data_IF_582843899765
#
_entry.id   IF_582843899765
#
_cell.length_a   1.000
_cell.length_b   1.000
_cell.length_c   1.000
_cell.angle_alpha   90.00
_cell.angle_beta   90.00
_cell.angle_gamma   90.00
#
_symmetry.space_group_name_H-M   'P 1'
#
loop_
_entity.id
_entity.type
_entity.pdbx_description
1 polymer ?
#
# COMPACT_ATOMS: atom_id res chain seq x y z
N UNK A 1 42.19 -9.06 25.44
CA UNK A 1 41.84 -10.08 23.63
C UNK A 1 40.36 -10.85 24.70
N UNK A 2 39.25 -10.76 24.15
CA UNK A 2 39.02 -10.70 22.53
C UNK A 2 37.57 -9.46 22.12
N UNK A 3 37.84 -9.01 21.15
CA UNK A 3 36.60 -8.29 20.16
C UNK A 3 35.90 -9.32 19.74
N UNK A 4 34.72 -9.11 20.17
CA UNK A 4 33.38 -9.88 19.13
C UNK A 4 32.67 -8.50 18.76
N UNK A 5 33.02 -7.93 18.07
CA UNK A 5 31.77 -6.73 17.25
C UNK A 5 30.81 -7.45 16.57
N UNK A 6 29.82 -6.91 17.43
CA UNK A 6 28.27 -7.51 17.12
C UNK A 6 28.11 -5.91 15.94
N UNK A 7 28.45 -6.13 14.61
CA UNK A 7 28.02 -5.89 13.05
C UNK A 7 26.43 -4.68 13.77
N UNK A 8 26.68 -3.52 13.75
CA UNK A 8 25.24 -2.62 13.84
C UNK A 8 25.23 -2.66 12.13
N UNK A 9 24.04 -3.01 12.03
CA UNK A 9 23.57 -2.66 10.04
C UNK A 9 23.17 -1.75 10.33
N UNK A 10 23.48 -0.48 10.17
CA UNK A 10 23.19 0.82 10.09
C UNK A 10 22.36 0.82 8.92
N UNK A 11 21.37 0.27 8.75
CA UNK A 11 20.43 0.34 7.19
C UNK A 11 19.41 1.44 7.70
N UNK A 12 19.59 2.90 7.43
CA UNK A 12 19.14 3.61 7.89
C UNK A 12 17.52 3.88 7.56
N UNK A 13 16.87 3.24 8.47
CA UNK A 13 15.40 3.17 8.51
C UNK A 13 15.12 4.43 8.86
N UNK A 14 14.44 5.45 7.22
CA UNK A 14 13.48 6.50 7.10
C UNK A 14 12.50 6.36 7.75
N UNK A 15 12.47 6.45 9.01
CA UNK A 15 10.92 6.66 9.54
C UNK A 15 9.99 7.90 8.80
N UNK A 16 8.92 7.39 7.54
CA UNK A 16 8.58 8.08 7.06
C UNK A 16 7.39 8.45 7.93
N UNK A 17 7.25 9.79 7.96
CA UNK A 17 5.65 10.06 8.32
C UNK A 17 4.71 10.86 7.84
N UNK A 18 3.77 9.81 7.18
CA UNK A 18 2.65 10.46 6.40
C UNK A 18 1.32 11.08 6.98
N UNK A 19 0.77 11.71 6.14
CA UNK A 19 -0.45 12.32 7.30
C UNK A 19 -1.57 12.03 5.96
N UNK A 20 -2.29 11.11 6.25
CA UNK A 20 -3.72 11.40 5.20
C UNK A 20 -4.67 12.60 5.38
N UNK A 21 -4.86 13.70 4.53
CA UNK A 21 -5.86 14.46 4.54
C UNK A 21 -7.00 14.50 3.27
N UNK A 22 -7.87 15.05 3.72
CA UNK A 22 -8.80 14.84 2.62
C UNK A 22 -8.88 16.37 2.23
N UNK A 23 -8.65 17.20 0.96
CA UNK A 23 -9.02 18.25 0.79
C UNK A 23 -9.86 18.43 -0.53
N UNK A 24 -10.72 19.65 -0.38
CA UNK A 24 -11.37 19.58 -1.59
C UNK A 24 -10.77 20.76 -2.56
N UNK A 25 -11.36 20.90 -3.85
CA UNK A 25 -10.90 21.57 -4.94
C UNK A 25 -11.80 22.46 -5.27
N UNK A 26 -11.42 23.75 -5.76
CA UNK A 26 -12.76 24.56 -6.22
C UNK A 26 -12.39 24.51 -8.30
N UNK A 27 -13.73 25.31 -8.44
CA UNK A 27 -13.80 25.56 -9.91
C UNK A 27 -12.62 25.60 -10.79
N UNK A 28 -11.75 25.73 -9.99
CA UNK A 28 -9.99 26.31 -10.83
C UNK A 28 -9.48 24.88 -10.80
N UNK A 29 -10.02 24.89 -9.83
CA UNK A 29 -8.85 23.66 -9.43
C UNK A 29 -7.71 23.72 -8.56
N UNK A 30 -8.06 25.26 -7.86
CA UNK A 30 -6.91 25.10 -6.46
C UNK A 30 -7.51 24.65 -4.90
N UNK A 31 -6.73 24.54 -4.06
CA UNK A 31 -7.62 23.64 -2.91
C UNK A 31 -7.87 25.24 -2.00
N UNK A 32 -9.24 24.65 -1.69
CA UNK A 32 -10.39 25.93 -0.92
C UNK A 32 -9.59 25.88 0.14
N UNK A 33 -8.68 25.01 1.02
CA UNK A 33 -8.18 24.88 2.36
C UNK A 33 -6.93 24.51 2.11
N UNK A 34 -5.38 25.43 2.48
CA UNK A 34 -4.37 24.70 2.87
C UNK A 34 -4.34 24.61 4.05
N UNK A 35 -3.65 22.94 4.63
CA UNK A 35 -3.31 22.42 5.42
C UNK A 35 -2.25 23.57 6.17
N UNK A 36 -1.84 23.43 7.50
CA UNK A 36 -0.59 23.52 8.00
C UNK A 36 0.45 22.92 8.36
N UNK A 37 1.36 23.61 7.04
CA UNK A 37 2.81 22.43 7.01
C UNK A 37 3.61 23.09 8.41
N UNK A 38 4.92 22.35 8.57
CA UNK A 38 5.96 22.32 9.36
C UNK A 38 6.60 23.25 8.84
N UNK A 39 7.37 24.39 9.61
CA UNK A 39 7.77 25.50 8.89
C UNK A 39 9.45 24.70 8.58
N UNK A 40 10.16 25.72 7.56
CA UNK A 40 11.21 25.26 7.04
C UNK A 40 11.31 24.00 7.12
N UNK A 41 11.01 22.94 6.29
CA UNK A 41 10.30 21.31 6.09
C UNK A 41 10.42 21.27 4.40
N UNK A 42 11.32 20.24 3.86
CA UNK A 42 10.71 20.15 2.84
C UNK A 42 9.98 18.89 3.20
N UNK A 43 9.02 18.64 2.15
CA UNK A 43 7.75 18.28 1.71
C UNK A 43 7.40 17.43 0.28
N UNK A 44 7.83 16.05 0.28
CA UNK A 44 7.14 15.11 -0.47
C UNK A 44 5.21 15.25 -0.07
N UNK A 45 4.78 15.18 -1.58
CA UNK A 45 3.51 15.61 -1.61
C UNK A 45 2.79 14.48 -2.51
N UNK A 46 1.63 13.90 -2.43
CA UNK A 46 1.10 12.80 -3.15
C UNK A 46 -0.68 13.25 -3.54
N UNK A 47 -0.89 13.43 -4.60
CA UNK A 47 -2.29 14.09 -4.38
C UNK A 47 -2.99 13.20 -5.33
N UNK A 48 -4.19 12.55 -4.74
CA UNK A 48 -4.93 11.40 -5.00
C UNK A 48 -6.41 12.22 -5.32
N UNK A 49 -7.15 12.26 -6.23
CA UNK A 49 -8.73 12.65 -6.80
C UNK A 49 -9.31 11.69 -6.11
N UNK A 50 -10.05 11.54 -5.39
CA UNK A 50 -10.70 10.66 -4.88
C UNK A 50 -12.60 10.92 -5.76
N UNK A 51 -12.91 11.69 -6.32
CA UNK A 51 -14.30 11.91 -7.29
C UNK A 51 -14.14 12.19 -8.67
N UNK A 52 -13.59 11.51 -9.44
CA UNK A 52 -13.78 12.37 -11.20
C UNK A 52 -15.64 11.68 -10.34
N UNK A 53 -16.40 12.55 -11.11
CA UNK A 53 -18.36 12.62 -11.47
C UNK A 53 -17.88 11.24 -12.47
N UNK A 54 -16.96 10.57 -13.10
CA UNK A 54 -16.86 9.13 -14.00
C UNK A 54 -17.19 8.65 -12.51
N UNK A 55 -18.95 8.00 -12.43
CA UNK A 55 -18.88 6.79 -11.55
C UNK A 55 -18.80 5.95 -13.01
N UNK A 56 -17.10 5.25 -12.45
CA UNK A 56 -16.81 3.92 -13.27
C UNK A 56 -17.37 3.46 -12.00
N UNK A 57 -18.09 2.81 -12.75
CA UNK A 57 -18.67 1.32 -11.66
C UNK A 57 -17.77 0.31 -11.68
N UNK A 58 -16.91 0.41 -10.52
CA UNK A 58 -15.73 -0.33 -10.31
C UNK A 58 -15.57 -1.72 -11.26
N UNK A 59 -14.91 -2.04 -12.46
CA UNK A 59 -15.56 -3.17 -13.15
C UNK A 59 -14.72 -4.40 -12.16
N UNK A 60 -15.39 -4.49 -11.97
CA UNK A 60 -15.18 -5.55 -10.54
C UNK A 60 -14.74 -7.17 -11.65
N UNK A 61 -13.76 -7.73 -12.16
CA UNK A 61 -13.19 -8.69 -12.80
C UNK A 61 -14.09 -10.05 -11.40
N UNK A 62 -14.66 -10.38 -12.99
CA UNK A 62 -15.61 -11.36 -12.82
C UNK A 62 -14.84 -12.52 -13.01
N UNK A 63 -14.73 -13.97 -12.90
CA UNK A 63 -13.91 -15.38 -13.39
C UNK A 63 -15.13 -15.18 -14.54
N UNK A 64 -14.86 -15.94 -15.74
CA UNK A 64 -15.22 -16.20 -16.83
C UNK A 64 -16.29 -17.09 -16.67
N UNK A 65 -17.77 -16.80 -17.17
CA UNK A 65 -19.05 -17.61 -17.05
C UNK A 65 -18.78 -19.11 -16.64
N UNK A 66 -17.98 -19.57 -17.42
CA UNK A 66 -17.71 -21.80 -17.10
C UNK A 66 -17.38 -21.50 -15.74
N UNK A 67 -16.81 -20.65 -15.09
CA UNK A 67 -15.86 -21.02 -14.03
C UNK A 67 -16.71 -20.28 -12.89
N UNK A 68 -17.44 -19.06 -12.99
CA UNK A 68 -18.21 -17.97 -12.03
C UNK A 68 -19.06 -19.37 -11.13
N UNK A 69 -18.76 -19.43 -9.84
CA UNK A 69 -19.58 -20.15 -9.13
C UNK A 69 -19.58 -21.29 -8.81
N UNK A 70 -18.55 -21.87 -10.18
CA UNK A 70 -18.49 -23.73 -9.81
C UNK A 70 -17.16 -24.28 -8.79
N UNK A 71 -16.68 -23.40 -8.88
CA UNK A 71 -14.95 -23.23 -8.10
C UNK A 71 -15.78 -23.66 -6.09
N UNK A 72 -14.84 -24.79 -5.62
CA UNK A 72 -15.01 -25.33 -4.81
C UNK A 72 -13.61 -25.62 -4.10
N UNK A 73 -13.09 -24.47 -2.87
CA UNK A 73 -12.18 -24.58 -2.30
C UNK A 73 -12.17 -25.75 -1.63
N UNK A 74 -10.97 -26.55 -1.33
CA UNK A 74 -11.03 -27.80 -1.07
C UNK A 74 -9.82 -27.71 0.40
N UNK A 75 -9.63 -26.78 0.55
CA UNK A 75 -8.33 -26.67 1.41
C UNK A 75 -7.97 -25.04 2.15
N UNK A 76 -7.44 -24.88 2.92
CA UNK A 76 -6.56 -23.44 3.55
C UNK A 76 -6.03 -22.82 2.51
N UNK A 77 -6.28 -21.47 2.21
CA UNK A 77 -6.25 -20.56 1.20
C UNK A 77 -5.30 -19.23 1.75
N UNK A 78 -6.09 -19.17 3.25
CA UNK A 78 -5.45 -18.31 4.04
C UNK A 78 -4.06 -18.27 4.75
N UNK A 79 -4.21 -19.49 5.19
CA UNK A 79 -2.89 -20.08 5.71
C UNK A 79 -1.59 -19.93 4.74
N UNK A 80 -0.28 -19.87 4.75
CA UNK A 80 0.89 -19.89 4.52
C UNK A 80 1.10 -21.24 4.45
N UNK A 81 1.40 -21.84 3.52
CA UNK A 81 2.73 -23.11 3.37
C UNK A 81 3.41 -23.00 4.58
N UNK A 82 4.33 -24.16 5.17
CA UNK A 82 5.01 -24.30 5.92
C UNK A 82 6.61 -24.65 5.01
N UNK A 83 7.57 -23.65 5.39
CA UNK A 83 8.67 -23.93 4.98
C UNK A 83 9.70 -25.24 4.68
N UNK A 84 8.81 -26.02 4.93
CA UNK A 84 9.01 -27.79 4.99
C UNK A 84 8.08 -28.39 4.05
N UNK A 85 6.85 -27.57 3.38
CA UNK A 85 6.45 -27.76 2.19
C UNK A 85 7.02 -27.22 0.77
N UNK A 86 8.19 -26.56 0.79
CA UNK A 86 8.60 -25.77 -0.13
C UNK A 86 9.86 -26.95 -0.85
N UNK A 87 9.38 -27.45 -2.22
CA UNK A 87 10.70 -28.49 -2.70
C UNK A 87 11.88 -27.81 -3.18
N UNK A 88 12.33 -26.69 -2.44
CA UNK A 88 13.61 -25.77 -2.44
C UNK A 88 14.88 -27.31 -2.66
N UNK A 89 15.51 -26.94 -3.54
CA UNK A 89 16.67 -27.67 -3.46
C UNK A 89 17.90 -27.52 -2.56
N UNK A 90 18.50 -28.23 -1.86
CA UNK A 90 19.14 -27.82 -0.52
C UNK A 90 20.55 -27.71 -1.15
#
# INVERSE_FOLDING_TARGET
>A
MEQSATKSFDGERRIMYAEKLIVETDLSGMLKKVPKLPPNKQLEAIFLVLSESSAKVAVVRTPHPDIAGKVIIKGDIINCATSSDWDLPQ
#
